data_IF_797170939143
#
_entry.id   IF_797170939143
#
_cell.length_a   1.000
_cell.length_b   1.000
_cell.length_c   1.000
_cell.angle_alpha   90.00
_cell.angle_beta   90.00
_cell.angle_gamma   90.00
#
_symmetry.space_group_name_H-M   'P 1'
#
loop_
_entity.id
_entity.type
_entity.pdbx_description
1 polymer ?
#
# COMPACT_ATOMS: atom_id res chain seq x y z
N UNK A 1 28.73 48.12 14.42
CA UNK A 1 27.26 48.35 14.38
C UNK A 1 27.18 47.97 13.25
N UNK A 2 26.46 46.58 13.20
CA UNK A 2 25.66 45.77 12.06
C UNK A 2 24.47 45.13 11.88
N UNK A 3 23.46 45.36 11.27
CA UNK A 3 22.26 44.82 11.80
C UNK A 3 22.52 43.74 10.54
N UNK A 4 21.70 43.09 11.30
CA UNK A 4 21.51 41.36 10.65
C UNK A 4 19.84 41.68 9.79
N UNK A 5 19.40 41.64 8.97
CA UNK A 5 17.61 41.59 8.29
C UNK A 5 17.76 40.14 8.84
N UNK A 6 16.31 40.37 9.42
CA UNK A 6 14.89 38.99 9.47
C UNK A 6 14.52 38.44 8.41
N UNK A 7 15.34 37.12 8.64
CA UNK A 7 14.74 35.90 7.73
C UNK A 7 13.11 35.67 7.59
N UNK A 8 12.25 35.69 6.19
CA UNK A 8 11.17 35.41 5.68
C UNK A 8 11.11 34.03 6.40
N UNK A 9 10.08 33.32 7.18
CA UNK A 9 9.97 32.27 7.42
C UNK A 9 7.90 31.85 7.12
N UNK A 10 7.53 31.72 6.05
CA UNK A 10 6.39 31.31 5.89
C UNK A 10 5.82 31.35 4.09
N UNK A 11 5.73 30.08 4.04
CA UNK A 11 5.75 29.12 2.57
C UNK A 11 5.13 28.18 3.30
N UNK A 12 5.35 26.87 3.71
CA UNK A 12 5.34 25.33 4.33
C UNK A 12 4.04 25.37 4.52
N UNK A 13 2.94 26.03 5.45
CA UNK A 13 2.19 25.84 6.29
C UNK A 13 0.47 26.56 5.21
N UNK A 14 0.79 27.37 4.39
CA UNK A 14 -0.15 27.48 3.41
C UNK A 14 -0.56 26.35 2.27
N UNK A 15 1.01 25.52 2.17
CA UNK A 15 0.61 24.62 0.84
C UNK A 15 0.23 23.01 1.50
N UNK A 16 -0.14 23.07 2.58
CA UNK A 16 -0.46 21.65 3.68
C UNK A 16 -2.03 22.12 3.74
N UNK A 17 -2.57 23.27 3.57
CA UNK A 17 -3.57 23.46 4.19
C UNK A 17 -4.76 23.17 2.91
N UNK A 18 -3.67 23.62 1.88
CA UNK A 18 -4.53 23.48 0.72
C UNK A 18 -4.75 21.96 -0.07
N UNK A 19 -3.91 21.04 0.27
CA UNK A 19 -4.01 19.47 0.00
C UNK A 19 -5.00 18.96 1.13
N UNK A 20 -5.29 19.33 1.92
CA UNK A 20 -5.98 18.56 3.31
C UNK A 20 -7.39 19.40 2.93
N UNK A 21 -7.82 20.51 2.54
CA UNK A 21 -9.01 21.08 1.74
C UNK A 21 -9.46 20.26 0.66
N UNK A 22 -8.12 19.78 -0.21
CA UNK A 22 -8.82 18.93 -1.56
C UNK A 22 -9.06 17.37 -1.23
N UNK A 23 -8.38 17.33 -0.45
CA UNK A 23 -8.80 15.89 -0.13
C UNK A 23 -10.03 16.22 0.70
N UNK A 24 -10.80 16.58 1.30
CA UNK A 24 -11.87 16.88 2.06
C UNK A 24 -13.44 16.85 0.94
N UNK A 25 -13.04 17.82 0.13
CA UNK A 25 -13.68 18.21 -1.20
C UNK A 25 -14.24 16.89 -1.63
N UNK A 26 -13.46 16.13 -2.25
CA UNK A 26 -13.59 14.74 -2.47
C UNK A 26 -14.66 13.58 -1.85
N UNK A 27 -14.42 13.36 -0.95
CA UNK A 27 -14.98 12.52 0.20
C UNK A 27 -16.27 12.89 0.53
N UNK A 28 -16.96 14.37 0.34
CA UNK A 28 -18.00 14.74 0.61
C UNK A 28 -18.82 14.42 -0.62
N UNK A 29 -18.03 14.69 -2.14
CA UNK A 29 -18.62 14.15 -3.20
C UNK A 29 -19.13 12.47 -3.44
N UNK A 30 -18.43 11.69 -2.88
CA UNK A 30 -18.37 10.05 -2.73
C UNK A 30 -19.93 9.58 -2.09
N UNK A 31 -20.05 10.64 -1.15
CA UNK A 31 -21.11 10.17 0.18
C UNK A 31 -22.68 10.13 -0.30
N UNK A 32 -22.08 11.90 -1.22
CA UNK A 32 -23.73 12.46 -1.78
C UNK A 32 -24.20 11.15 -3.18
N UNK A 33 -23.17 10.64 -3.85
CA UNK A 33 -23.24 9.82 -4.96
C UNK A 33 -24.28 8.43 -4.69
N UNK A 34 -23.92 7.99 -3.47
CA UNK A 34 -24.27 6.44 -2.37
C UNK A 34 -25.45 7.05 -1.89
N UNK A 35 -25.89 7.57 -1.49
CA UNK A 35 -26.17 8.36 -0.37
C UNK A 35 -27.93 8.82 -0.90
N UNK A 36 -28.62 8.42 -1.66
CA UNK A 36 -30.15 8.86 -1.55
C UNK A 36 -30.74 8.12 -2.33
N UNK A 37 -31.26 6.72 -2.05
CA UNK A 37 -32.47 5.80 -2.34
C UNK A 37 -32.62 4.85 -1.33
N UNK A 38 -33.50 5.74 -0.59
CA UNK A 38 -34.65 4.91 0.25
C UNK A 38 -35.68 4.45 -0.69
N UNK A 39 -36.76 3.28 -0.47
CA UNK A 39 -37.50 2.92 -1.02
C UNK A 39 -38.75 3.65 -0.67
N UNK A 40 -39.36 4.31 -1.36
CA UNK A 40 -40.78 4.66 -1.30
C UNK A 40 -42.29 3.75 -1.63
N UNK A 41 -42.91 2.92 -0.70
CA UNK A 41 -43.97 2.30 -1.04
C UNK A 41 -44.95 3.34 -1.89
N UNK A 42 -45.22 2.41 -2.81
CA UNK A 42 -46.58 3.00 -3.62
C UNK A 42 -47.25 2.00 -4.37
N UNK A 43 -48.52 1.68 -4.02
CA UNK A 43 -49.09 0.89 -4.39
C UNK A 43 -49.68 0.92 -6.43
N UNK A 44 -49.55 -0.08 -7.05
CA UNK A 44 -49.89 -0.28 -8.21
C UNK A 44 -50.92 -1.75 -8.37
N UNK A 45 -51.60 -1.80 -8.85
CA UNK A 45 -52.97 -3.21 -9.38
C UNK A 45 -54.06 -2.43 -10.06
N UNK A 46 -54.34 -3.10 -10.99
CA UNK A 46 -54.00 -4.03 -11.85
C UNK A 46 -54.35 -3.94 -13.41
N UNK A 47 -54.08 -4.65 -14.61
CA UNK A 47 -54.82 -5.30 -15.30
C UNK A 47 -54.01 -6.35 -16.43
N UNK A 48 -54.25 -7.66 -16.59
CA UNK A 48 -54.93 -8.68 -17.28
C UNK A 48 -54.41 -8.32 -18.88
N UNK A 49 -53.36 -9.52 -19.32
CA UNK A 49 -53.76 -10.90 -19.89
C UNK A 49 -52.81 -11.61 -20.38
N UNK A 50 -52.75 -12.95 -20.89
CA UNK A 50 -51.44 -14.27 -20.53
C UNK A 50 -51.04 -14.71 -22.10
N UNK A 51 -50.52 -16.02 -21.91
CA UNK A 51 -49.66 -16.47 -21.78
C UNK A 51 -49.06 -17.71 -22.75
N UNK A 52 -47.96 -17.78 -23.11
CA UNK A 52 -47.07 -18.79 -23.54
C UNK A 52 -45.53 -19.52 -23.25
N UNK A 53 -45.46 -20.68 -23.23
CA UNK A 53 -44.36 -20.93 -22.33
C UNK A 53 -43.08 -21.63 -23.49
N UNK A 54 -41.95 -21.85 -23.76
CA UNK A 54 -40.88 -23.18 -23.44
C UNK A 54 -39.29 -22.34 -22.58
N UNK A 55 -38.53 -23.10 -22.41
CA UNK A 55 -37.65 -24.41 -22.68
C UNK A 55 -36.51 -23.84 -21.40
N UNK A 56 -36.13 -24.08 -20.94
CA UNK A 56 -34.97 -24.05 -19.35
C UNK A 56 -34.20 -24.30 -20.65
N UNK A 57 -32.83 -23.85 -20.52
CA UNK A 57 -31.74 -24.43 -21.48
C UNK A 57 -30.38 -24.03 -19.97
N UNK A 58 -29.40 -24.85 -19.86
CA UNK A 58 -28.32 -24.59 -18.94
C UNK A 58 -27.15 -23.97 -19.88
N UNK A 59 -27.44 -22.91 -19.34
CA UNK A 59 -26.23 -21.89 -20.37
C UNK A 59 -24.96 -22.25 -19.27
N UNK A 60 -24.38 -23.39 -19.76
CA UNK A 60 -22.93 -23.44 -19.20
C UNK A 60 -21.80 -22.52 -19.83
N UNK A 61 -22.14 -21.72 -18.31
CA UNK A 61 -20.95 -20.27 -18.22
C UNK A 61 -19.78 -21.12 -18.64
N UNK A 62 -19.37 -20.87 -19.45
CA UNK A 62 -18.09 -21.00 -20.37
C UNK A 62 -16.72 -20.32 -19.24
N UNK A 63 -15.55 -21.08 -19.09
CA UNK A 63 -14.95 -20.49 -17.74
C UNK A 63 -13.73 -19.75 -17.83
N UNK A 64 -14.59 -18.28 -18.15
CA UNK A 64 -13.52 -17.28 -18.25
C UNK A 64 -13.89 -16.35 -16.82
N UNK A 65 -12.52 -16.85 -16.21
CA UNK A 65 -12.22 -16.49 -15.08
C UNK A 65 -12.13 -14.96 -15.50
N UNK A 66 -12.90 -14.23 -15.36
CA UNK A 66 -12.75 -12.60 -14.58
C UNK A 66 -12.09 -12.67 -13.74
N UNK A 67 -10.69 -13.20 -13.81
CA UNK A 67 -9.31 -12.75 -12.51
C UNK A 67 -10.18 -11.66 -11.66
N UNK A 68 -10.65 -12.29 -10.29
CA UNK A 68 -11.03 -11.13 -9.66
C UNK A 68 -10.21 -9.99 -8.84
N UNK A 69 -10.48 -9.27 -8.67
CA UNK A 69 -10.15 -7.61 -8.07
C UNK A 69 -9.10 -8.67 -6.91
N UNK A 70 -7.92 -8.42 -6.80
CA UNK A 70 -7.08 -8.73 -5.76
C UNK A 70 -7.49 -8.58 -4.41
N UNK A 71 -7.34 -10.63 -3.80
CA UNK A 71 -8.12 -10.29 -2.52
C UNK A 71 -6.91 -10.60 -1.52
N UNK A 72 -7.37 -11.07 -0.01
CA UNK A 72 -6.52 -10.95 0.93
C UNK A 72 -5.49 -11.96 0.72
N UNK A 73 -5.68 -13.14 0.01
CA UNK A 73 -5.14 -14.18 -0.89
C UNK A 73 -4.25 -13.87 -1.40
N UNK A 74 -4.31 -12.16 -2.21
CA UNK A 74 -3.36 -11.77 -3.01
C UNK A 74 -2.40 -10.96 -1.99
N UNK A 75 -2.23 -11.01 -1.53
CA UNK A 75 -1.54 -10.07 0.14
C UNK A 75 -2.07 -8.62 -0.02
N UNK A 76 -3.40 -8.58 -0.31
CA UNK A 76 -4.36 -7.43 0.40
C UNK A 76 -4.26 -7.16 1.69
N UNK A 77 -3.98 -5.98 2.26
CA UNK A 77 -3.64 -5.85 3.59
C UNK A 77 -5.01 -5.16 4.17
N UNK A 78 -5.58 -6.13 5.10
CA UNK A 78 -6.85 -5.31 5.76
C UNK A 78 -6.29 -4.57 6.57
N UNK A 79 -7.61 -3.42 7.31
CA UNK A 79 -7.09 -2.34 8.30
C UNK A 79 -6.83 -2.76 9.74
N UNK A 80 -5.76 -2.56 10.05
CA UNK A 80 -5.21 -2.73 11.58
C UNK A 80 -4.32 -3.93 11.80
N UNK A 81 -3.72 -4.38 10.43
CA UNK A 81 -2.72 -5.26 10.35
C UNK A 81 -1.42 -5.36 11.02
N UNK A 82 -0.95 -5.71 11.64
CA UNK A 82 0.70 -5.46 12.31
C UNK A 82 1.43 -6.51 11.32
N UNK A 83 2.87 -6.35 12.14
CA UNK A 83 3.57 -7.43 11.55
C UNK A 83 3.34 -8.74 12.67
N UNK A 84 3.08 -9.07 13.63
CA UNK A 84 2.55 -9.93 14.36
C UNK A 84 1.16 -11.16 13.82
N UNK A 85 0.33 -10.26 13.15
CA UNK A 85 -0.25 -11.24 12.23
C UNK A 85 -0.05 -12.26 11.36
N UNK A 86 0.63 -13.19 11.66
CA UNK A 86 0.66 -14.39 10.52
C UNK A 86 0.12 -15.15 10.10
N UNK A 87 -1.10 -14.92 10.00
CA UNK A 87 -1.96 -16.00 9.48
C UNK A 87 -2.64 -15.06 8.21
N UNK A 88 -2.32 -13.55 7.93
CA UNK A 88 -3.08 -12.91 6.91
C UNK A 88 -1.63 -13.37 5.49
N UNK A 89 -1.31 -13.54 4.53
CA UNK A 89 -0.32 -14.15 3.54
C UNK A 89 0.02 -12.83 3.25
N UNK A 90 -0.09 -11.56 3.72
CA UNK A 90 0.69 -10.49 3.18
C UNK A 90 2.08 -10.09 4.13
N UNK A 91 1.45 -11.00 5.33
CA UNK A 91 2.76 -10.77 6.73
C UNK A 91 3.40 -12.50 6.25
N UNK A 92 2.70 -13.54 6.44
CA UNK A 92 2.70 -15.17 6.35
C UNK A 92 3.66 -15.21 5.31
N UNK A 93 3.81 -14.77 4.34
CA UNK A 93 4.50 -15.03 3.37
C UNK A 93 5.90 -14.40 2.93
N UNK A 94 5.90 -13.44 4.16
CA UNK A 94 7.22 -12.60 3.95
C UNK A 94 8.21 -13.68 4.43
N UNK A 95 9.98 -13.10 4.27
CA UNK A 95 11.07 -13.73 4.08
C UNK A 95 11.06 -14.28 5.70
N UNK A 96 11.23 -15.55 6.30
CA UNK A 96 11.48 -15.80 7.99
C UNK A 96 12.71 -15.10 8.18
N UNK A 97 13.20 -14.75 7.55
CA UNK A 97 14.69 -13.58 8.30
C UNK A 97 13.92 -12.62 8.22
N UNK A 98 13.15 -11.93 7.56
CA UNK A 98 12.70 -10.68 7.45
C UNK A 98 11.57 -10.86 8.68
N UNK A 99 10.69 -11.32 8.64
CA UNK A 99 9.52 -11.50 9.74
C UNK A 99 10.28 -11.36 10.91
N UNK A 100 11.26 -12.13 11.13
CA UNK A 100 11.87 -12.65 12.36
C UNK A 100 12.52 -11.29 13.01
N UNK A 101 13.12 -10.35 12.05
CA UNK A 101 13.85 -9.17 12.50
C UNK A 101 12.89 -7.87 12.63
N UNK A 102 11.63 -8.26 11.65
CA UNK A 102 10.24 -7.42 12.19
C UNK A 102 9.63 -7.50 13.51
N UNK A 103 9.49 -8.70 13.87
CA UNK A 103 9.14 -9.08 15.78
C UNK A 103 9.83 -8.91 16.42
N UNK A 104 11.75 -9.03 15.96
CA UNK A 104 12.18 -8.30 17.21
C UNK A 104 12.30 -6.94 17.38
N UNK A 105 12.09 -6.26 16.23
CA UNK A 105 12.33 -4.34 16.81
C UNK A 105 11.05 -4.29 16.46
N UNK A 106 9.67 -4.85 16.68
CA UNK A 106 8.47 -4.25 17.29
C UNK A 106 8.54 -4.72 18.40
N UNK A 107 8.97 -5.75 18.80
CA UNK A 107 9.20 -5.66 20.72
C UNK A 107 9.43 -4.77 21.10
N UNK A 108 10.62 -4.58 20.60
CA UNK A 108 11.53 -3.11 21.18
C UNK A 108 11.24 -1.95 21.10
N UNK A 109 10.12 -2.05 20.13
CA UNK A 109 9.71 -0.34 19.63
C UNK A 109 8.66 -0.04 20.87
N UNK A 110 8.42 -1.40 21.30
CA UNK A 110 6.88 -1.14 22.22
C UNK A 110 6.65 -0.30 23.56
N UNK A 111 7.74 -0.09 24.28
CA UNK A 111 8.19 0.42 25.31
C UNK A 111 7.71 1.44 24.90
N UNK A 112 8.14 2.38 23.65
CA UNK A 112 8.36 3.88 23.48
C UNK A 112 7.07 3.72 22.94
N UNK A 113 6.12 2.96 23.07
CA UNK A 113 5.09 3.46 22.63
C UNK A 113 4.65 3.22 21.11
N UNK A 114 5.41 2.92 20.14
CA UNK A 114 5.30 2.63 18.84
C UNK A 114 5.16 1.48 18.24
N UNK A 115 4.22 1.13 17.35
CA UNK A 115 3.58 -0.26 16.99
C UNK A 115 3.99 -0.53 15.50
N UNK A 116 4.08 -1.28 15.16
CA UNK A 116 4.17 -1.83 13.77
C UNK A 116 2.84 -2.07 12.76
N UNK A 117 2.47 -1.31 12.02
CA UNK A 117 1.27 -1.61 11.32
C UNK A 117 2.17 -1.96 9.80
N UNK A 118 1.55 -2.90 9.16
CA UNK A 118 1.78 -3.44 7.92
C UNK A 118 0.61 -2.67 6.65
N UNK A 119 1.25 -1.75 6.05
CA UNK A 119 0.60 -0.73 4.60
C UNK A 119 0.50 -2.31 3.35
N UNK A 120 1.58 -3.27 3.32
CA UNK A 120 1.65 -3.73 2.50
C UNK A 120 3.21 -4.78 3.09
N UNK A 121 3.17 -5.76 2.67
CA UNK A 121 3.82 -6.97 2.74
C UNK A 121 4.10 -7.90 1.19
N UNK A 122 4.11 -8.86 1.64
CA UNK A 122 4.13 -10.09 0.70
C UNK A 122 2.79 -9.54 -0.53
N UNK A 123 3.36 -9.79 -1.64
CA UNK A 123 1.59 -9.78 -2.94
C UNK A 123 2.14 -10.64 -3.99
N UNK A 124 0.94 -11.17 -4.19
CA UNK A 124 1.29 -11.84 -5.58
C UNK A 124 1.58 -11.24 -6.63
N UNK A 125 2.07 -11.92 -7.53
CA UNK A 125 2.44 -10.91 -9.45
C UNK A 125 1.92 -10.53 -9.43
N UNK A 126 -0.09 -11.04 -9.82
CA UNK A 126 -0.74 -10.52 -10.54
C UNK A 126 -1.32 -9.64 -9.37
N UNK A 127 -1.44 -9.22 -8.38
CA UNK A 127 -1.13 -8.36 -7.57
C UNK A 127 -0.58 -7.08 -7.87
N UNK A 128 0.77 -7.38 -7.70
CA UNK A 128 1.85 -6.18 -8.44
C UNK A 128 1.60 -5.63 -10.25
N UNK A 129 1.26 -6.74 -11.03
CA UNK A 129 1.22 -6.22 -12.39
C UNK A 129 0.01 -4.86 -12.40
N UNK A 130 -0.95 -5.34 -11.43
CA UNK A 130 -2.40 -4.42 -11.44
C UNK A 130 -1.66 -3.06 -10.86
N UNK A 131 -0.94 -3.01 -9.64
CA UNK A 131 -0.56 -1.92 -8.90
C UNK A 131 0.58 -1.18 -9.71
N UNK A 132 1.09 -1.76 -11.05
CA UNK A 132 1.91 -1.02 -12.01
C UNK A 132 1.01 -0.45 -13.16
N UNK A 133 0.16 -1.58 -13.35
CA UNK A 133 -0.85 -0.12 -14.18
C UNK A 133 -1.78 0.29 -13.41
N UNK A 134 -2.26 0.73 -12.23
CA UNK A 134 -2.58 1.86 -11.87
C UNK A 134 -1.33 3.00 -11.60
N UNK A 135 -0.50 2.66 -11.15
CA UNK A 135 0.62 3.48 -11.24
C UNK A 135 0.91 4.71 -12.41
N UNK A 136 0.65 3.47 -13.86
CA UNK A 136 1.26 4.17 -15.39
C UNK A 136 0.03 5.10 -15.54
N UNK A 137 -1.18 4.62 -15.37
CA UNK A 137 -2.44 5.47 -15.13
C UNK A 137 -2.49 7.00 -14.17
N UNK A 138 -1.68 6.32 -13.38
CA UNK A 138 -1.67 7.75 -12.08
C UNK A 138 -0.93 8.71 -12.62
N UNK A 139 0.22 8.06 -12.88
CA UNK A 139 1.53 9.18 -13.37
C UNK A 139 2.07 9.46 -15.00
N UNK A 140 0.74 8.61 -15.60
CA UNK A 140 1.44 9.06 -17.24
C UNK A 140 2.07 8.27 -18.13
N UNK A 141 2.99 7.60 -17.43
CA UNK A 141 4.18 6.67 -18.19
C UNK A 141 4.98 5.36 -16.97
N UNK A 142 5.11 4.52 -18.03
CA UNK A 142 5.83 3.51 -17.33
C UNK A 142 7.40 3.78 -16.78
N UNK A 143 8.12 5.07 -17.26
CA UNK A 143 8.90 5.69 -16.41
C UNK A 143 8.61 6.41 -15.35
N UNK A 144 7.44 7.34 -15.61
CA UNK A 144 7.84 8.04 -14.24
C UNK A 144 6.63 6.92 -13.07
N UNK A 145 5.58 5.99 -13.35
CA UNK A 145 5.44 5.08 -12.40
C UNK A 145 6.68 4.21 -11.77
N UNK A 146 7.68 3.89 -12.71
CA UNK A 146 8.40 2.92 -11.63
C UNK A 146 9.41 3.47 -11.02
N UNK A 147 9.37 4.81 -10.81
CA UNK A 147 9.71 5.31 -9.90
C UNK A 147 9.01 4.92 -8.32
N UNK A 148 7.94 4.16 -8.45
CA UNK A 148 6.96 4.48 -7.45
C UNK A 148 7.01 2.68 -7.55
N UNK A 149 6.72 1.86 -8.83
CA UNK A 149 6.35 0.47 -8.79
C UNK A 149 6.97 -0.51 -9.49
N UNK A 150 7.92 -1.17 -8.78
CA UNK A 150 8.43 -2.16 -9.50
C UNK A 150 7.57 -3.41 -10.49
N UNK A 151 8.26 -3.61 -11.74
CA UNK A 151 7.45 -5.03 -12.47
C UNK A 151 7.44 -6.47 -11.03
N UNK A 152 6.47 -7.20 -11.43
CA UNK A 152 6.49 -8.03 -10.84
C UNK A 152 7.62 -9.23 -11.02
N UNK A 153 8.23 -9.12 -11.81
CA UNK A 153 9.41 -9.46 -11.76
C UNK A 153 10.72 -9.44 -11.28
N UNK A 154 10.64 -8.46 -10.67
CA UNK A 154 12.13 -7.66 -9.91
C UNK A 154 11.11 -7.26 -8.60
N UNK A 155 9.96 -7.06 -8.19
CA UNK A 155 9.41 -6.40 -6.80
C UNK A 155 9.85 -7.60 -5.96
N UNK A 156 10.51 -6.82 -4.63
CA UNK A 156 11.28 -7.21 -3.67
C UNK A 156 9.47 -7.73 -2.72
N UNK A 157 8.93 -6.96 -3.08
CA UNK A 157 7.41 -7.64 -2.14
C UNK A 157 6.43 -9.08 -2.40
N UNK A 158 7.39 -8.98 -4.10
CA UNK A 158 6.84 -10.54 -4.87
C UNK A 158 7.36 -11.32 -4.08
N UNK A 159 8.75 -11.42 -4.06
CA UNK A 159 9.69 -12.30 -3.25
C UNK A 159 9.52 -12.88 -1.68
N UNK A 160 8.82 -11.61 -1.03
CA UNK A 160 8.46 -11.75 0.35
C UNK A 160 9.86 -11.00 1.38
N UNK A 161 10.86 -10.26 0.27
CA UNK A 161 11.88 -9.40 0.75
C UNK A 161 11.43 -8.28 1.36
N UNK A 162 10.62 -7.69 1.10
CA UNK A 162 10.25 -6.11 1.71
C UNK A 162 8.54 -5.99 2.25
N UNK A 163 8.80 -4.78 3.03
CA UNK A 163 7.53 -4.65 4.15
C UNK A 163 7.56 -2.93 4.56
N UNK A 164 6.28 -2.80 3.37
CA UNK A 164 5.77 -1.28 3.66
C UNK A 164 5.41 -1.06 4.94
N UNK A 165 6.05 -0.53 5.48
CA UNK A 165 5.52 -0.25 7.66
C UNK A 165 4.68 0.96 7.49
N UNK A 166 3.53 1.27 8.19
CA UNK A 166 2.69 2.07 8.55
C UNK A 166 2.65 2.87 9.68
N UNK A 167 2.34 3.98 9.66
CA UNK A 167 2.49 5.19 10.45
C UNK A 167 4.13 6.17 10.09
N UNK A 168 4.14 7.15 10.55
CA UNK A 168 5.16 8.17 10.86
C UNK A 168 6.37 8.11 12.15
N UNK A 169 5.41 7.24 13.07
CA UNK A 169 6.59 7.21 14.06
C UNK A 169 7.09 6.02 14.19
N UNK A 170 6.69 4.86 13.68
CA UNK A 170 7.18 3.85 13.33
C UNK A 170 8.85 3.60 12.63
N UNK A 171 8.40 4.36 11.34
CA UNK A 171 9.17 4.77 10.25
C UNK A 171 10.19 5.02 10.90
N UNK A 172 10.24 6.52 11.73
CA UNK A 172 11.16 7.33 12.42
C UNK A 172 11.77 6.54 13.30
N UNK A 173 11.14 5.43 14.76
CA UNK A 173 11.97 4.69 15.17
C UNK A 173 12.64 3.71 14.29
N UNK A 174 12.33 3.22 13.02
CA UNK A 174 12.81 2.53 12.43
C UNK A 174 13.99 3.13 11.54
N UNK A 175 14.16 4.77 11.09
CA UNK A 175 15.60 4.96 10.88
C UNK A 175 15.99 5.35 11.83
N UNK A 176 15.97 5.24 13.15
CA UNK A 176 16.76 5.48 14.19
C UNK A 176 17.70 4.31 14.83
N UNK A 177 17.35 3.10 14.90
CA UNK A 177 16.81 1.91 15.37
C UNK A 177 16.94 0.90 14.49
N UNK A 178 16.64 0.68 13.43
CA UNK A 178 16.28 -0.41 12.24
C UNK A 178 17.29 -1.14 12.20
N UNK A 179 18.60 -0.52 12.24
CA UNK A 179 20.00 -1.28 11.49
C UNK A 179 20.61 -2.42 12.53
N UNK A 180 20.19 -2.25 13.80
CA UNK A 180 20.22 -3.13 14.77
C UNK A 180 20.11 -4.33 14.51
N UNK A 181 18.17 -4.55 13.58
CA UNK A 181 17.81 -5.64 13.91
C UNK A 181 17.75 -6.05 12.44
N UNK A 182 18.77 -5.36 11.50
CA UNK A 182 19.00 -5.60 9.94
C UNK A 182 17.92 -4.73 8.91
N UNK A 183 16.80 -4.01 9.69
CA UNK A 183 15.83 -3.32 9.10
C UNK A 183 16.52 -2.12 8.17
N UNK A 184 16.40 -1.73 7.24
CA UNK A 184 16.75 -0.83 6.43
C UNK A 184 15.69 -0.31 5.72
N UNK A 185 15.46 1.20 5.26
CA UNK A 185 14.99 1.44 4.66
C UNK A 185 16.19 1.99 3.14
N UNK A 186 15.64 1.24 1.79
CA UNK A 186 16.17 1.19 0.83
C UNK A 186 15.96 2.35 -0.03
N UNK A 187 14.64 2.87 -0.35
CA UNK A 187 14.26 4.12 -1.27
C UNK A 187 14.16 5.51 -0.26
N UNK A 188 15.25 6.76 -0.91
CA UNK A 188 14.65 8.05 -0.04
C UNK A 188 13.38 8.53 -0.41
N UNK A 189 12.96 8.23 -1.73
CA UNK A 189 11.41 8.46 -1.62
C UNK A 189 10.08 7.91 -0.91
N UNK A 190 10.87 6.59 -0.43
CA UNK A 190 10.09 5.28 -0.03
C UNK A 190 9.88 5.19 1.65
N UNK A 191 9.81 6.37 2.86
CA UNK A 191 10.23 6.05 4.03
C UNK A 191 9.60 4.66 4.73
N UNK A 192 8.85 4.16 4.27
CA UNK A 192 7.88 2.84 4.24
C UNK A 192 8.19 1.71 4.19
N UNK A 193 9.16 2.09 3.22
CA UNK A 193 9.51 0.60 2.72
C UNK A 193 11.10 -0.13 3.36
N UNK A 194 10.73 -1.42 4.11
CA UNK A 194 11.94 -1.85 4.87
C UNK A 194 12.39 -3.10 3.88
N UNK A 195 13.88 -3.52 4.01
CA UNK A 195 14.19 -4.95 3.76
C UNK A 195 15.25 -5.44 4.58
N UNK A 196 15.64 -6.64 4.83
CA UNK A 196 16.40 -7.05 5.74
C UNK A 196 17.90 -6.89 5.03
N UNK A 197 18.78 -6.63 5.57
CA UNK A 197 20.28 -6.49 5.58
C UNK A 197 20.36 -6.84 6.59
N UNK A 198 21.10 -8.11 6.43
CA UNK A 198 21.70 -8.90 7.40
C UNK A 198 23.23 -8.66 8.47
N UNK A 199 23.80 -7.95 7.63
CA UNK A 199 24.84 -7.40 8.13
C UNK A 199 24.88 -5.88 8.48
N UNK A 200 23.55 -5.04 8.56
CA UNK A 200 23.47 -3.89 8.72
C UNK A 200 23.82 -3.36 10.65
N UNK A 201 23.36 -4.61 11.60
CA UNK A 201 23.94 -4.46 12.69
C UNK A 201 25.35 -4.56 13.35
N UNK A 202 26.19 -4.65 11.87
CA UNK A 202 27.86 -4.67 11.74
C UNK A 202 28.33 -3.78 11.37
N UNK A 203 27.35 -3.07 10.13
CA UNK A 203 27.64 -2.55 9.32
C UNK A 203 27.06 -1.19 8.87
N UNK A 204 26.32 -0.76 9.50
CA UNK A 204 25.26 0.25 9.14
C UNK A 204 24.62 -0.26 7.68
N UNK A 205 23.16 -0.11 7.66
CA UNK A 205 22.44 0.49 6.41
C UNK A 205 23.09 0.80 5.17
N UNK A 206 22.59 0.30 4.32
CA UNK A 206 23.17 0.41 2.87
C UNK A 206 22.95 1.61 2.51
N UNK A 207 23.56 2.51 1.52
CA UNK A 207 23.73 4.04 0.81
C UNK A 207 22.24 3.75 0.69
N UNK A 208 20.95 4.34 0.94
CA UNK A 208 19.64 4.53 0.06
C UNK A 208 19.86 5.06 -1.46
N UNK A 209 18.89 4.14 -2.26
CA UNK A 209 18.81 4.78 -3.61
C UNK A 209 17.82 5.80 -3.90
N UNK A 210 18.01 6.83 -4.62
CA UNK A 210 16.99 7.97 -4.59
C UNK A 210 15.62 7.41 -4.62
N UNK A 211 15.05 6.37 -5.62
CA UNK A 211 13.85 5.84 -5.93
C UNK A 211 14.24 4.55 -6.65
N UNK A 212 13.40 3.67 -6.49
CA UNK A 212 13.61 2.12 -7.38
C UNK A 212 14.36 2.06 -9.12
N UNK A 213 14.23 3.38 -9.73
CA UNK A 213 14.58 3.21 -10.84
C UNK A 213 16.33 3.21 -10.56
N UNK A 214 16.69 3.68 -9.40
CA UNK A 214 18.14 3.49 -9.37
C UNK A 214 18.87 1.83 -8.94
N UNK A 215 17.91 1.11 -8.92
CA UNK A 215 18.37 -0.25 -8.14
C UNK A 215 18.23 -1.05 -8.97
N UNK A 216 19.47 -1.67 -9.24
CA UNK A 216 20.23 -2.70 -10.57
C UNK A 216 19.04 -3.87 -10.42
N UNK A 217 18.45 -4.19 -9.22
CA UNK A 217 17.68 -5.18 -9.33
C UNK A 217 16.25 -5.24 -10.18
N UNK A 218 16.27 -3.50 -10.16
CA UNK A 218 14.48 -3.31 -11.03
C UNK A 218 15.03 -3.17 -12.41
N UNK A 219 16.35 -3.65 -12.96
CA UNK A 219 16.99 -3.05 -14.32
C UNK A 219 16.68 -3.88 -15.34
N UNK A 220 15.97 -5.61 -14.88
CA UNK A 220 15.93 -6.82 -15.92
C UNK A 220 14.89 -6.74 -17.02
#
# INVERSE_FOLDING_TARGET
MTRIPPSARTSTRRFRWLIVLGLLVVIAAITALFGYQVPKSSSFSPSVLPPAPSAARPSHTDRGEHRGAPGVTDGVVPDGVTVFDDAIPAVANLDPGLLKALHQAARAAAPDGVEFYVNSGWRSPEYQDQLLQEAVSKYGSEDEAARWVATAATSPHVSGDAVDIGHSDATTWLSEHGAEYGLCQIYRNEPWHYELRADASDRGCPRMYADPTQDPRMQK
#
